data_IF_014916485481
#
_entry.id   IF_014916485481
#
_cell.length_a   1.000
_cell.length_b   1.000
_cell.length_c   1.000
_cell.angle_alpha   90.00
_cell.angle_beta   90.00
_cell.angle_gamma   90.00
#
_symmetry.space_group_name_H-M   'P 1'
#
loop_
_entity.id
_entity.type
_entity.pdbx_description
1 polymer ?
#
# COMPACT_ATOMS: atom_id res chain seq x y z
N UNK A 1 -9.81 5.35 11.85
CA UNK A 1 -9.31 4.49 11.55
C UNK A 1 -8.13 4.35 10.34
N UNK A 2 -7.18 4.22 10.43
CA UNK A 2 -5.99 4.52 9.25
C UNK A 2 -6.67 3.46 7.88
N UNK A 3 -6.05 4.06 6.76
CA UNK A 3 -6.38 3.01 5.38
C UNK A 3 -5.52 2.58 4.71
N UNK A 4 -5.00 1.51 4.51
CA UNK A 4 -3.84 1.43 3.45
C UNK A 4 -4.22 0.69 2.27
N UNK A 5 -3.70 1.38 0.96
CA UNK A 5 -4.33 0.16 0.03
C UNK A 5 -2.96 -0.08 -0.42
N UNK A 6 -2.34 -1.11 -0.91
CA UNK A 6 -1.40 -1.56 -1.66
C UNK A 6 -1.71 -2.20 -3.04
N UNK A 7 -1.44 -1.75 -4.06
CA UNK A 7 -1.61 -1.96 -5.65
C UNK A 7 -0.55 -2.88 -6.34
N UNK A 8 -0.82 -3.93 -7.16
CA UNK A 8 0.47 -4.67 -7.82
C UNK A 8 -0.72 -4.82 -9.20
N UNK A 9 0.36 -5.05 -10.28
CA UNK A 9 -0.29 -5.81 -11.62
C UNK A 9 -1.06 -6.99 -11.58
N UNK A 10 0.23 -8.25 -11.01
CA UNK A 10 -0.23 -9.34 -10.80
C UNK A 10 -1.58 -9.71 -9.54
N UNK A 11 -1.69 -8.59 -8.38
CA UNK A 11 -2.14 -8.96 -7.26
C UNK A 11 -2.51 -9.89 -6.22
N UNK A 12 -0.88 -11.06 -6.86
CA UNK A 12 -0.50 -11.94 -5.61
C UNK A 12 0.00 -11.49 -4.71
N UNK A 13 1.50 -11.34 -4.74
CA UNK A 13 2.19 -10.51 -4.17
C UNK A 13 1.85 -9.54 -2.66
N UNK A 14 1.16 -8.57 -3.52
CA UNK A 14 0.71 -7.48 -2.92
C UNK A 14 -0.61 -7.89 -1.75
N UNK A 15 -1.40 -9.05 -2.13
CA UNK A 15 -2.11 -10.17 -0.91
C UNK A 15 -1.39 -10.83 -0.13
N UNK A 16 -0.16 -10.87 -0.40
CA UNK A 16 0.60 -12.06 1.30
C UNK A 16 1.10 -11.13 1.79
N UNK A 17 1.65 -10.05 1.35
CA UNK A 17 2.43 -8.42 1.90
C UNK A 17 1.23 -7.79 2.68
N UNK A 18 -0.27 -8.05 2.30
CA UNK A 18 -1.02 -6.71 3.33
C UNK A 18 -1.48 -8.38 4.15
N UNK A 19 -1.23 -9.14 3.68
CA UNK A 19 -1.50 -10.57 5.13
C UNK A 19 -0.49 -10.39 6.52
N UNK A 20 0.92 -9.90 6.24
CA UNK A 20 1.58 -9.52 6.88
C UNK A 20 2.05 -8.55 7.32
N UNK A 21 1.22 -7.93 7.15
CA UNK A 21 1.02 -6.14 7.52
C UNK A 21 0.60 -6.31 8.71
N UNK A 22 -0.79 -6.71 8.12
CA UNK A 22 -2.19 -7.18 9.29
C UNK A 22 -1.61 -7.70 10.25
N UNK A 23 -0.92 -9.16 9.60
CA UNK A 23 -0.54 -9.94 11.20
C UNK A 23 0.34 -8.68 12.36
N UNK A 24 1.09 -7.94 11.67
CA UNK A 24 2.48 -6.94 12.41
C UNK A 24 1.64 -6.03 12.82
N UNK A 25 0.58 -5.13 12.56
CA UNK A 25 -0.65 -4.29 12.98
C UNK A 25 -0.89 -5.09 14.14
N UNK A 26 -1.79 -6.31 14.04
CA UNK A 26 -2.13 -6.68 15.37
C UNK A 26 -0.76 -6.87 16.45
N UNK A 27 -0.28 -7.70 16.01
CA UNK A 27 0.59 -7.49 17.13
C UNK A 27 1.42 -6.16 18.02
N UNK A 28 1.00 -4.89 17.25
CA UNK A 28 1.64 -4.02 17.60
C UNK A 28 0.04 -2.91 18.47
N UNK A 29 -0.80 -3.96 18.05
CA UNK A 29 -2.09 -3.01 18.53
C UNK A 29 -2.61 -2.01 17.63
N UNK A 30 -2.12 -1.90 16.68
CA UNK A 30 -2.84 -0.73 15.94
C UNK A 30 -4.19 -1.06 15.22
N UNK A 31 -4.39 0.43 15.20
CA UNK A 31 -5.94 0.03 14.34
C UNK A 31 -6.21 0.45 13.12
N UNK A 32 -5.32 -0.17 11.99
CA UNK A 32 -5.24 0.13 10.64
C UNK A 32 -6.05 -0.56 10.12
N UNK A 33 -6.36 -0.08 8.59
CA UNK A 33 -6.96 -1.14 7.67
C UNK A 33 -6.04 -1.63 6.26
N UNK A 34 -6.17 -2.24 6.00
CA UNK A 34 -4.69 -2.98 4.87
C UNK A 34 -5.53 -3.87 4.30
N UNK A 35 -5.47 -3.16 2.84
CA UNK A 35 -6.06 -3.99 1.40
C UNK A 35 -5.36 -3.98 0.47
N UNK A 36 -5.69 -5.11 -0.46
CA UNK A 36 -4.61 -5.21 -1.61
C UNK A 36 -5.54 -5.45 -2.99
N UNK A 37 -5.15 -4.48 -3.98
CA UNK A 37 -5.98 -4.93 -5.18
C UNK A 37 -5.40 -4.38 -6.37
N UNK A 38 -5.71 -5.03 -7.98
CA UNK A 38 -4.67 -4.64 -8.69
C UNK A 38 -4.84 -2.99 -8.93
N UNK A 39 -3.93 -2.82 -9.75
CA UNK A 39 -3.56 -1.53 -9.99
C UNK A 39 -4.72 -0.93 -11.24
N UNK A 40 -5.46 -1.67 -11.79
CA UNK A 40 -6.89 -1.53 -12.66
C UNK A 40 -7.85 -0.63 -11.56
N UNK A 41 -8.05 -1.36 -10.22
CA UNK A 41 -8.54 -1.42 -9.13
C UNK A 41 -9.01 -0.01 -8.36
N UNK A 42 -7.80 0.54 -9.03
CA UNK A 42 -7.14 1.47 -7.46
C UNK A 42 -8.35 2.86 -7.23
N UNK A 43 -9.11 2.96 -8.68
CA UNK A 43 -9.59 4.49 -8.36
C UNK A 43 -11.11 3.93 -7.33
N UNK A 44 -11.44 2.59 -7.45
CA UNK A 44 -12.41 2.22 -7.22
C UNK A 44 -12.40 1.88 -5.73
N UNK A 45 -10.94 1.90 -5.50
CA UNK A 45 -10.87 1.64 -3.57
C UNK A 45 -10.08 2.83 -2.83
N UNK A 46 -10.57 3.97 -3.96
CA UNK A 46 -9.47 5.18 -2.96
C UNK A 46 -10.07 5.52 -1.84
N UNK A 47 -11.74 5.78 -2.14
CA UNK A 47 -12.41 6.32 -1.20
C UNK A 47 -11.84 5.76 -0.02
N UNK A 48 -11.17 7.11 1.16
CA UNK A 48 -11.12 7.06 2.35
C UNK A 48 -9.60 6.58 2.98
N UNK A 49 -8.96 6.25 1.82
CA UNK A 49 -7.45 5.91 1.61
C UNK A 49 -6.40 6.79 2.57
N UNK A 50 -5.74 6.33 3.16
CA UNK A 50 -4.54 7.62 3.52
C UNK A 50 -3.49 7.34 2.36
N UNK A 51 -2.89 6.18 2.58
CA UNK A 51 -1.77 5.99 2.12
C UNK A 51 -2.12 4.62 1.14
N UNK A 52 -1.38 5.04 -0.24
CA UNK A 52 -1.26 4.36 -1.18
C UNK A 52 0.27 3.78 -1.42
N UNK A 53 0.01 2.11 -1.40
CA UNK A 53 1.61 1.67 -2.05
C UNK A 53 1.58 0.90 -3.02
N UNK A 54 2.44 1.37 -4.01
CA UNK A 54 2.65 0.35 -5.32
C UNK A 54 3.60 -0.35 -5.69
N UNK A 55 3.14 -1.80 -5.84
CA UNK A 55 4.11 -2.85 -6.21
C UNK A 55 5.57 -1.89 -7.13
N UNK A 56 6.93 -2.53 -6.66
CA UNK A 56 7.94 -1.80 -7.39
C UNK A 56 7.80 -2.38 -9.07
N UNK A 57 6.99 -3.32 -9.41
CA UNK A 57 6.99 -3.18 -10.54
C UNK A 57 5.72 -2.30 -11.58
N UNK A 58 5.14 -1.86 -10.82
CA UNK A 58 4.03 -0.42 -11.45
C UNK A 58 5.20 0.86 -11.29
N UNK A 59 6.19 1.12 -10.88
CA UNK A 59 7.65 2.04 -11.00
C UNK A 59 7.10 3.51 -12.12
N UNK A 60 6.76 2.92 -13.19
CA UNK A 60 6.36 3.06 -14.30
C UNK A 60 5.15 4.06 -14.99
N UNK A 61 4.43 3.80 -13.77
CA UNK A 61 3.23 4.44 -13.92
C UNK A 61 3.04 5.06 -12.60
N UNK A 62 4.23 5.24 -11.64
CA UNK A 62 3.71 5.76 -9.98
C UNK A 62 3.50 7.77 -10.72
N UNK A 63 4.36 7.80 -11.24
CA UNK A 63 4.04 9.84 -11.46
C UNK A 63 2.20 9.94 -11.92
N UNK A 64 2.08 9.06 -12.79
CA UNK A 64 0.30 8.87 -12.94
C UNK A 64 -0.34 8.80 -12.07
N UNK A 65 0.03 7.74 -11.38
CA UNK A 65 -0.90 7.63 -10.40
C UNK A 65 -0.89 8.38 -9.15
N UNK A 66 0.62 8.97 -8.85
CA UNK A 66 0.61 10.09 -7.91
C UNK A 66 -0.16 10.60 -8.50
N UNK A 67 -0.45 11.35 -9.30
CA UNK A 67 -0.88 12.57 -9.64
C UNK A 67 -2.89 12.54 -9.52
N UNK A 68 -3.01 11.23 -10.12
CA UNK A 68 -4.40 11.27 -9.59
C UNK A 68 -5.09 11.36 -8.38
N UNK A 69 -4.08 10.71 -7.50
CA UNK A 69 -4.26 10.26 -6.19
C UNK A 69 -4.18 11.71 -4.92
N UNK A 70 -3.18 12.29 -5.74
CA UNK A 70 -2.88 13.66 -4.55
C UNK A 70 -3.57 14.70 -4.34
N UNK A 71 -5.16 15.11 -5.45
CA UNK A 71 -5.69 15.82 -4.92
C UNK A 71 -7.02 15.59 -4.26
N UNK A 72 -7.16 14.02 -3.67
CA UNK A 72 -7.68 13.18 -3.00
C UNK A 72 -7.26 13.13 -1.57
N UNK A 73 -5.82 13.97 -1.33
CA UNK A 73 -5.42 13.65 -0.02
C UNK A 73 -4.55 12.34 0.11
N UNK A 74 -4.40 11.30 -0.58
CA UNK A 74 -3.77 10.29 -1.02
C UNK A 74 -2.25 10.47 -0.84
N UNK A 75 -1.32 9.68 0.22
CA UNK A 75 -0.09 9.86 0.18
C UNK A 75 0.24 8.82 -0.98
N UNK A 76 0.65 8.46 -1.52
CA UNK A 76 1.63 7.48 -2.57
C UNK A 76 3.02 7.32 -2.91
N UNK A 77 3.59 6.08 -2.69
CA UNK A 77 4.88 5.41 -2.74
C UNK A 77 4.82 4.39 -3.08
N UNK A 78 5.86 3.75 -3.63
CA UNK A 78 6.51 2.77 -4.17
C UNK A 78 7.05 1.65 -2.97
N UNK A 79 6.48 0.19 -2.62
CA UNK A 79 7.22 -0.50 -1.96
C UNK A 79 8.54 -1.36 -2.49
N UNK A 80 9.55 -0.92 -1.44
CA UNK A 80 10.99 -1.48 -1.64
C UNK A 80 11.13 -2.27 -2.50
N UNK A 81 11.65 -2.71 -2.99
CA UNK A 81 12.27 -4.21 -4.04
C UNK A 81 12.38 -5.46 -3.34
N UNK A 82 13.07 -5.36 -2.18
CA UNK A 82 13.54 -6.23 -1.42
C UNK A 82 12.39 -6.81 -0.30
N UNK A 83 11.87 -5.52 0.01
CA UNK A 83 10.69 -5.73 1.01
C UNK A 83 9.49 -6.73 0.03
N UNK A 84 9.17 -6.42 -1.04
CA UNK A 84 8.22 -6.76 -1.98
C UNK A 84 8.73 -8.55 -2.33
N UNK A 85 10.46 -8.69 -2.67
CA UNK A 85 10.49 -10.12 -2.82
C UNK A 85 10.38 -10.86 -1.28
N UNK A 86 10.95 -10.33 -0.41
CA UNK A 86 11.35 -11.04 0.98
C UNK A 86 9.53 -11.03 1.28
N UNK A 87 8.02 -10.74 1.36
CA UNK A 87 6.91 -10.41 1.99
C UNK A 87 7.41 -9.74 3.12
N UNK A 88 8.20 -8.64 3.48
CA UNK A 88 8.40 -8.04 4.45
C UNK A 88 6.87 -7.21 4.88
N UNK A 89 5.93 -7.55 5.54
CA UNK A 89 4.82 -6.87 5.61
C UNK A 89 5.52 -5.78 7.01
N UNK A 90 6.03 -6.23 7.49
CA UNK A 90 6.75 -5.05 9.05
C UNK A 90 7.37 -3.80 8.54
N UNK A 91 8.04 -4.33 7.52
CA UNK A 91 9.12 -3.32 6.65
C UNK A 91 7.94 -2.05 5.92
N UNK A 92 6.83 -2.91 5.21
CA UNK A 92 6.24 -2.05 4.12
C UNK A 92 4.80 -1.44 5.11
N UNK A 93 4.39 -1.31 6.29
CA UNK A 93 3.57 -1.47 7.18
C UNK A 93 4.20 -0.24 8.04
N UNK A 94 5.95 0.16 8.29
CA UNK A 94 6.48 0.89 8.89
C UNK A 94 6.90 2.08 8.06
N UNK A 95 6.72 1.97 6.47
CA UNK A 95 6.36 2.73 5.55
C UNK A 95 5.71 3.81 5.43
N UNK A 96 4.62 2.81 5.57
CA UNK A 96 2.92 3.53 5.62
C UNK A 96 2.56 4.52 6.46
N UNK A 97 3.25 3.98 7.48
CA UNK A 97 3.14 4.54 9.20
C UNK A 97 3.55 5.83 8.87
N UNK A 98 4.87 5.94 8.55
CA UNK A 98 5.58 7.15 8.01
C UNK A 98 5.14 8.55 7.52
N UNK A 99 4.28 7.61 6.52
CA UNK A 99 3.49 8.51 5.22
C UNK A 99 2.68 9.06 5.69
N UNK A 100 1.91 8.41 6.91
CA UNK A 100 0.86 9.14 7.18
C UNK A 100 0.77 10.09 8.47
N UNK A 101 2.32 10.36 9.32
CA UNK A 101 2.68 11.33 10.44
C UNK A 101 2.82 12.47 9.48
#
# INVERSE_FOLDING_TARGET
>A
MKNILLACGAGDSSGFIAQKMRKAAQAQGLDVSIRAVSDTEIMENIDGIGVLLLGPHLKHKFEDIQKEVAPLGVKADIIDRRCYATLDGETVLKQALKMMD
#
